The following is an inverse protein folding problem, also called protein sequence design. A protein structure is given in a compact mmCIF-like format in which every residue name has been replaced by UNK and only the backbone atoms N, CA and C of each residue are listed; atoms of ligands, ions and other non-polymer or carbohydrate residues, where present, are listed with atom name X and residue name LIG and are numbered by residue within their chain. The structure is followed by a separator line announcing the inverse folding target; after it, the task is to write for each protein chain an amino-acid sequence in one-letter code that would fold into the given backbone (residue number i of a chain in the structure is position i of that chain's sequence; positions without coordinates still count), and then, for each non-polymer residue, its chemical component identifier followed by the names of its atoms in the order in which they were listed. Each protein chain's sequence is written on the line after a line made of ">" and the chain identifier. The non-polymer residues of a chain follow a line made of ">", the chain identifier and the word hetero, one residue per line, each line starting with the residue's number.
data_IF_558719173639
#
_entry.id   IF_558719173639
#
_cell.length_a   1.000
_cell.length_b   1.000
_cell.length_c   1.000
_cell.angle_alpha   90.00
_cell.angle_beta   90.00
_cell.angle_gamma   90.00
#
_symmetry.space_group_name_H-M   'P 1'
#
loop_
_entity.id
_entity.type
_entity.pdbx_description
1 polymer ?
#
# COMPACT_ATOMS: atom_id res chain seq x y z
N UNK A 1 -13.27 14.10 -42.64
CA UNK A 1 -13.86 13.00 -42.65
C UNK A 1 -12.28 11.99 -43.07
N UNK A 2 -11.34 11.43 -42.22
CA UNK A 2 -10.42 10.80 -41.88
C UNK A 2 -9.14 11.21 -42.62
N UNK A 3 -8.22 10.91 -41.36
CA UNK A 3 -7.61 10.18 -40.74
C UNK A 3 -6.88 10.93 -39.28
N UNK A 4 -7.01 10.38 -38.45
CA UNK A 4 -7.40 9.03 -37.29
C UNK A 4 -6.33 8.41 -37.84
N UNK A 5 -5.62 8.43 -37.36
CA UNK A 5 -4.36 7.51 -36.81
C UNK A 5 -3.01 7.68 -36.37
N UNK A 6 -2.44 8.46 -35.00
CA UNK A 6 -1.20 8.70 -34.91
C UNK A 6 -1.17 8.81 -32.77
N UNK A 7 -2.52 8.99 -32.04
CA UNK A 7 -2.72 8.59 -30.96
C UNK A 7 -3.06 7.51 -30.56
N UNK A 8 -3.43 6.53 -31.28
CA UNK A 8 -3.84 4.96 -30.74
C UNK A 8 -2.94 4.20 -30.65
N UNK A 9 -1.75 4.28 -29.92
CA UNK A 9 -0.84 3.51 -29.74
C UNK A 9 -0.28 3.46 -28.25
N UNK A 10 -0.93 4.17 -27.25
CA UNK A 10 -0.10 3.85 -25.86
C UNK A 10 -1.48 4.08 -24.85
N UNK A 11 -2.36 3.61 -24.90
CA UNK A 11 -3.75 3.68 -24.02
C UNK A 11 -4.44 2.07 -23.90
N UNK A 12 -3.41 1.10 -24.21
CA UNK A 12 -3.57 -0.28 -23.69
C UNK A 12 -1.77 -0.81 -23.29
N UNK A 13 -2.14 -0.59 -21.47
CA UNK A 13 -1.43 -1.90 -20.87
C UNK A 13 -1.87 -1.34 -19.37
N UNK A 14 -2.79 -1.68 -18.40
CA UNK A 14 -3.24 -2.06 -17.47
C UNK A 14 -4.26 -2.87 -17.60
N UNK A 15 -3.88 -4.30 -18.11
CA UNK A 15 -4.61 -5.80 -16.94
C UNK A 15 -3.68 -6.05 -16.39
N UNK A 16 -3.44 -5.63 -14.77
CA UNK A 16 -2.62 -6.19 -14.05
C UNK A 16 -3.36 -7.74 -14.09
N UNK A 17 -2.55 -8.40 -14.06
CA UNK A 17 -2.53 -10.03 -14.15
C UNK A 17 -3.09 -10.75 -12.84
N UNK A 18 -3.03 -9.83 -11.41
CA UNK A 18 -2.81 -10.26 -10.03
C UNK A 18 -4.44 -10.71 -9.21
N UNK A 19 -5.19 -9.93 -10.36
CA UNK A 19 -6.73 -9.97 -9.42
C UNK A 19 -6.72 -9.31 -7.97
N UNK A 20 -5.82 -8.45 -8.03
CA UNK A 20 -5.90 -7.84 -6.71
C UNK A 20 -6.92 -6.43 -6.72
N UNK A 21 -7.96 -6.47 -6.16
CA UNK A 21 -8.88 -5.27 -5.95
C UNK A 21 -8.45 -4.39 -5.23
N UNK A 22 -8.08 -3.60 -6.31
CA UNK A 22 -7.58 -1.77 -6.19
C UNK A 22 -9.22 -1.10 -5.62
N UNK A 23 -8.77 -0.71 -4.62
CA UNK A 23 -9.98 0.50 -3.76
C UNK A 23 -9.65 1.65 -3.76
N UNK A 24 -10.26 2.56 -4.64
CA UNK A 24 -9.81 3.99 -4.80
C UNK A 24 -10.22 4.94 -3.90
N UNK A 25 -9.90 5.26 -3.20
CA UNK A 25 -10.19 6.68 -2.38
C UNK A 25 -9.04 7.82 -2.50
N UNK A 26 -9.49 8.75 -3.19
CA UNK A 26 -8.68 10.10 -3.48
C UNK A 26 -7.32 9.87 -4.25
N UNK A 27 -7.00 9.59 -5.48
CA UNK A 27 -5.88 10.08 -6.12
C UNK A 27 -4.37 9.04 -5.48
N UNK A 28 -4.12 8.11 -4.55
CA UNK A 28 -3.53 7.76 -4.72
C UNK A 28 -4.13 6.11 -5.01
N UNK A 29 -2.81 5.58 -5.51
CA UNK A 29 -3.33 3.97 -6.05
C UNK A 29 -2.71 2.67 -4.81
N UNK A 30 -3.70 2.21 -4.45
CA UNK A 30 -3.53 1.05 -3.15
C UNK A 30 -3.31 0.16 -3.97
N UNK A 31 -1.58 -0.46 -3.48
CA UNK A 31 -1.01 -1.82 -3.93
C UNK A 31 -1.33 -2.65 -2.99
N UNK A 32 -2.06 -4.11 -3.10
CA UNK A 32 -1.65 -4.99 -2.03
C UNK A 32 -0.31 -5.85 -2.54
N UNK A 33 0.13 -6.15 -0.92
CA UNK A 33 1.14 -6.76 -0.71
C UNK A 33 1.17 -7.86 0.00
N UNK A 34 1.34 -9.32 -0.28
CA UNK A 34 1.08 -10.36 0.82
C UNK A 34 2.66 -10.48 1.79
N UNK A 35 2.32 -10.47 3.05
CA UNK A 35 3.66 -10.86 3.77
C UNK A 35 3.47 -11.52 4.97
N UNK A 36 4.09 -12.47 4.97
CA UNK A 36 3.83 -13.70 6.32
C UNK A 36 4.54 -13.12 7.39
N UNK A 37 3.85 -13.26 8.75
CA UNK A 37 4.33 -13.26 9.75
C UNK A 37 4.64 -14.50 10.90
N UNK A 38 5.62 -14.72 11.72
CA UNK A 38 5.79 -15.60 12.56
C UNK A 38 4.98 -15.43 13.56
N UNK A 39 4.29 -16.51 14.06
CA UNK A 39 2.59 -16.71 14.99
C UNK A 39 2.87 -15.42 15.93
N UNK A 40 4.28 -15.62 16.85
CA UNK A 40 4.70 -15.26 18.30
C UNK A 40 4.48 -13.49 18.20
N UNK A 41 4.65 -13.14 16.54
CA UNK A 41 4.98 -11.75 16.02
C UNK A 41 3.03 -11.33 15.46
N UNK A 42 2.46 -11.95 15.34
CA UNK A 42 1.07 -12.31 14.94
C UNK A 42 0.23 -11.68 16.34
N UNK A 43 0.25 -12.56 17.62
CA UNK A 43 0.02 -12.75 18.77
C UNK A 43 0.41 -11.35 19.60
N UNK A 44 1.46 -10.74 19.87
CA UNK A 44 1.85 -9.36 20.05
C UNK A 44 1.39 -8.36 19.58
N UNK A 45 0.49 -8.47 18.07
CA UNK A 45 0.52 -7.47 17.19
C UNK A 45 -1.27 -7.30 17.69
N UNK A 46 -1.80 -8.41 17.68
CA UNK A 46 -3.41 -8.38 18.43
C UNK A 46 -3.85 -7.81 19.30
N UNK A 47 -2.37 -7.91 20.67
CA UNK A 47 -2.71 -7.37 21.53
C UNK A 47 -2.45 -6.12 22.11
N UNK A 48 -1.98 -5.36 21.15
CA UNK A 48 -1.49 -4.37 20.72
C UNK A 48 -2.69 -3.54 19.81
N UNK A 49 -3.22 -3.83 19.00
CA UNK A 49 -4.20 -3.35 18.43
C UNK A 49 -5.25 -3.48 19.22
N UNK A 50 -5.82 -4.70 19.97
CA UNK A 50 -6.67 -4.46 21.17
C UNK A 50 -6.92 -3.58 21.91
N UNK A 51 -5.74 -3.62 22.88
CA UNK A 51 -4.88 -2.29 23.83
C UNK A 51 -5.31 -0.77 22.85
N UNK A 52 -4.98 -0.91 21.65
CA UNK A 52 -5.49 0.80 20.98
C UNK A 52 -7.06 0.94 20.43
N UNK A 53 -7.63 0.00 20.26
CA UNK A 53 -8.68 -0.32 19.72
C UNK A 53 -9.06 -0.29 18.26
N UNK A 54 -8.13 -0.59 17.88
CA UNK A 54 -8.05 -0.53 16.05
C UNK A 54 -7.76 -2.04 15.44
N UNK A 55 -8.17 -2.08 14.10
CA UNK A 55 -7.64 -3.42 13.57
C UNK A 55 -6.23 -3.49 13.58
N UNK A 56 -6.11 -4.67 13.16
CA UNK A 56 -4.54 -5.26 13.08
C UNK A 56 -4.09 -3.99 11.89
N UNK A 57 -4.98 -4.34 10.73
CA UNK A 57 -4.34 -3.31 8.88
C UNK A 57 -3.89 -1.81 9.86
N UNK A 58 -4.60 -1.14 10.66
CA UNK A 58 -4.68 -0.12 10.51
C UNK A 58 -3.69 0.13 11.34
N UNK A 59 -3.01 -0.60 12.57
CA UNK A 59 -1.90 -0.74 13.24
C UNK A 59 -0.43 -0.81 12.49
N UNK A 60 -0.73 -1.66 11.63
CA UNK A 60 0.53 -2.31 10.76
C UNK A 60 0.80 -0.42 9.99
N UNK A 61 -0.17 -0.26 9.21
CA UNK A 61 0.18 1.39 8.48
C UNK A 61 0.28 2.08 9.02
N UNK A 62 -0.33 2.71 10.24
CA UNK A 62 0.79 3.42 11.14
C UNK A 62 1.85 3.54 11.89
N UNK A 63 2.39 2.41 12.14
CA UNK A 63 3.61 2.02 12.54
C UNK A 63 4.49 2.33 11.21
N UNK A 64 4.37 1.16 10.49
CA UNK A 64 5.06 1.34 8.91
C UNK A 64 5.26 2.92 8.81
N UNK A 65 4.27 4.23 8.19
CA UNK A 65 4.34 5.16 8.09
C UNK A 65 5.49 5.74 9.01
N UNK A 66 5.13 5.81 10.29
CA UNK A 66 5.88 6.09 11.51
C UNK A 66 7.43 6.11 11.52
N UNK A 67 7.74 4.76 11.05
CA UNK A 67 9.03 4.13 11.01
C UNK A 67 9.64 4.60 9.96
N UNK A 68 8.74 4.83 8.81
CA UNK A 68 9.45 5.54 7.48
C UNK A 68 9.54 7.01 7.15
N UNK A 69 8.96 7.60 7.99
CA UNK A 69 8.81 9.17 8.54
C UNK A 69 10.44 9.63 9.30
N UNK A 70 10.36 8.79 10.32
CA UNK A 70 11.84 8.68 11.27
C UNK A 70 13.01 7.76 10.50
N UNK A 71 13.06 7.19 9.42
CA UNK A 71 13.98 7.33 8.50
C UNK A 71 14.10 8.52 7.68
N UNK A 72 13.44 8.77 6.96
CA UNK A 72 13.54 10.09 6.06
C UNK A 72 14.18 11.34 6.95
N UNK A 73 13.89 11.23 8.02
CA UNK A 73 13.92 12.86 8.79
C UNK A 73 15.75 12.46 9.21
N UNK A 74 16.22 11.11 9.53
CA UNK A 74 17.53 10.77 9.69
C UNK A 74 18.06 10.68 8.81
N UNK A 75 17.98 10.56 7.04
CA UNK A 75 18.67 10.49 5.99
C UNK A 75 18.99 12.02 5.72
N UNK A 76 18.13 13.01 6.02
CA UNK A 76 17.93 14.44 5.57
C UNK A 76 18.62 15.43 6.62
N UNK A 77 18.87 14.43 7.77
CA UNK A 77 20.01 15.17 8.92
C UNK A 77 21.59 14.59 8.45
N UNK A 78 21.56 13.58 7.64
CA UNK A 78 23.28 13.62 7.42
C UNK A 78 23.90 14.18 5.72
#
# INVERSE_FOLDING_TARGET
>A
MAKKKLAAAREKQWEKEDGETTLVHGASWMKRVNVDFPVDMLRRLNEEAGRVGINRQALIKMWLNDRIELLDEKRKAS
#
